data_IF_234866066228
#
_entry.id   IF_234866066228
#
_cell.length_a   1.000
_cell.length_b   1.000
_cell.length_c   1.000
_cell.angle_alpha   90.00
_cell.angle_beta   90.00
_cell.angle_gamma   90.00
#
_symmetry.space_group_name_H-M   'P 1'
#
loop_
_entity.id
_entity.type
_entity.pdbx_description
1 polymer ?
#
# COMPACT_ATOMS: atom_id res chain seq x y z
N UNK A 1 -15.65 17.63 -20.18
CA UNK A 1 -15.60 17.08 -21.42
C UNK A 1 -17.01 17.28 -21.97
N UNK A 2 -17.45 17.71 -23.07
CA UNK A 2 -18.38 17.57 -23.48
C UNK A 2 -18.36 16.08 -24.60
N UNK A 3 -19.39 15.12 -24.90
CA UNK A 3 -19.37 14.39 -25.70
C UNK A 3 -20.86 14.20 -25.85
N UNK A 4 -21.36 13.53 -27.26
CA UNK A 4 -22.79 12.87 -27.90
C UNK A 4 -22.92 11.77 -27.70
N UNK A 5 -21.94 10.63 -27.41
CA UNK A 5 -22.44 9.26 -27.38
C UNK A 5 -22.24 9.08 -25.75
N UNK A 6 -22.90 8.04 -25.64
CA UNK A 6 -23.34 7.25 -24.56
C UNK A 6 -22.34 6.86 -23.51
N UNK A 7 -21.25 6.68 -24.18
CA UNK A 7 -19.87 5.81 -23.41
C UNK A 7 -18.97 6.98 -23.94
N UNK A 8 -17.66 6.69 -23.03
CA UNK A 8 -16.36 7.50 -23.00
C UNK A 8 -15.21 6.66 -22.30
N UNK A 9 -14.39 6.50 -22.97
CA UNK A 9 -12.93 6.08 -22.74
C UNK A 9 -11.95 7.09 -22.10
N UNK A 10 -11.64 6.50 -20.64
CA UNK A 10 -10.93 7.17 -20.13
C UNK A 10 -9.49 6.76 -19.85
N UNK A 11 -8.31 7.52 -19.62
CA UNK A 11 -7.30 7.25 -19.31
C UNK A 11 -6.88 8.40 -17.78
N UNK A 12 -6.53 7.45 -17.54
CA UNK A 12 -6.35 7.43 -15.72
C UNK A 12 -5.56 7.09 -15.29
N UNK A 13 -4.70 7.89 -14.03
CA UNK A 13 -3.69 7.17 -13.23
C UNK A 13 -4.37 5.92 -12.36
N UNK A 14 -3.42 5.54 -11.42
CA UNK A 14 -3.97 4.56 -10.83
C UNK A 14 -5.07 4.94 -9.44
N UNK A 15 -4.50 6.62 -9.12
CA UNK A 15 -5.11 7.32 -8.13
C UNK A 15 -7.34 6.80 -8.06
N UNK A 16 -8.05 7.06 -6.76
CA UNK A 16 -9.05 6.88 -7.09
C UNK A 16 -9.82 8.17 -8.06
N UNK A 17 -11.10 8.69 -8.28
CA UNK A 17 -11.84 9.62 -8.97
C UNK A 17 -13.07 9.60 -8.78
N UNK A 18 -13.46 10.85 -8.42
CA UNK A 18 -14.77 11.24 -8.40
C UNK A 18 -15.55 11.96 -9.57
N UNK A 19 -16.05 11.16 -10.71
CA UNK A 19 -16.76 11.42 -11.72
C UNK A 19 -17.80 11.98 -12.17
N UNK A 20 -18.11 13.46 -12.17
CA UNK A 20 -19.56 13.76 -12.30
C UNK A 20 -20.18 13.76 -13.41
N UNK A 21 -21.51 13.24 -13.95
CA UNK A 21 -21.76 13.13 -15.50
C UNK A 21 -23.19 13.88 -15.77
N UNK A 22 -23.13 14.67 -16.11
CA UNK A 22 -24.52 15.54 -16.57
C UNK A 22 -24.96 15.23 -18.17
N UNK A 23 -26.29 15.62 -18.30
CA UNK A 23 -26.86 15.79 -19.45
C UNK A 23 -26.76 17.07 -20.31
N UNK A 24 -27.03 18.12 -21.45
CA UNK A 24 -27.05 18.96 -21.66
C UNK A 24 -27.87 19.35 -23.02
N UNK A 25 -28.52 20.27 -22.47
CA UNK A 25 -29.36 20.66 -24.13
C UNK A 25 -29.55 21.64 -24.10
N UNK A 26 -30.03 22.58 -25.24
CA UNK A 26 -30.39 24.44 -25.44
C UNK A 26 -30.67 25.24 -24.21
N UNK A 27 -31.83 24.33 -23.43
CA UNK A 27 -32.51 24.96 -22.34
C UNK A 27 -31.64 24.59 -21.00
N UNK A 28 -31.21 23.57 -20.92
CA UNK A 28 -30.76 23.64 -19.81
C UNK A 28 -29.15 22.50 -19.33
N UNK A 29 -29.14 22.31 -18.17
CA UNK A 29 -28.08 21.02 -17.76
C UNK A 29 -28.99 20.06 -16.83
N UNK A 30 -28.89 18.61 -16.70
CA UNK A 30 -29.42 17.77 -15.99
C UNK A 30 -28.62 18.29 -14.21
N UNK A 31 -29.39 17.12 -13.29
CA UNK A 31 -28.51 17.08 -12.22
C UNK A 31 -27.35 16.38 -12.35
N UNK A 32 -26.36 15.77 -11.80
CA UNK A 32 -25.24 15.25 -12.25
C UNK A 32 -25.14 14.28 -11.44
N UNK A 33 -25.05 12.77 -12.04
CA UNK A 33 -24.94 11.19 -11.58
C UNK A 33 -23.41 10.88 -10.95
N UNK A 34 -22.81 11.01 -9.96
CA UNK A 34 -21.86 11.32 -9.23
C UNK A 34 -21.32 9.97 -8.83
N UNK A 35 -20.16 9.32 -9.83
CA UNK A 35 -19.81 7.92 -9.97
C UNK A 35 -18.12 8.17 -9.23
N UNK A 36 -17.63 6.73 -7.99
CA UNK A 36 -16.51 6.87 -7.78
C UNK A 36 -15.84 5.92 -8.73
N UNK A 37 -14.45 6.18 -8.91
CA UNK A 37 -13.79 5.14 -9.58
C UNK A 37 -12.64 4.82 -8.66
N UNK A 38 -12.31 3.88 -8.03
CA UNK A 38 -11.78 3.27 -6.82
C UNK A 38 -10.21 3.31 -7.31
N UNK A 39 -9.08 3.77 -6.41
CA UNK A 39 -7.80 3.49 -6.43
C UNK A 39 -7.68 1.87 -7.02
N UNK A 40 -6.76 1.77 -8.17
CA UNK A 40 -6.64 0.45 -8.66
C UNK A 40 -5.50 0.02 -7.62
N UNK A 41 -5.83 -0.90 -7.26
CA UNK A 41 -4.54 -1.75 -6.37
C UNK A 41 -3.89 -3.06 -7.22
N UNK A 42 -3.95 -3.49 -8.25
CA UNK A 42 -3.11 -4.64 -8.54
C UNK A 42 -1.44 -4.19 -8.94
N UNK A 43 -1.14 -5.46 -7.49
CA UNK A 43 0.30 -5.57 -7.63
C UNK A 43 0.89 -5.84 -8.67
N UNK A 44 0.30 -6.73 -9.67
CA UNK A 44 0.53 -7.39 -11.01
C UNK A 44 0.80 -6.50 -11.99
N UNK A 45 1.24 -5.76 -12.20
CA UNK A 45 1.86 -4.86 -13.71
C UNK A 45 2.59 -3.85 -13.00
N UNK A 46 4.16 -4.01 -12.09
CA UNK A 46 5.10 -3.52 -12.17
C UNK A 46 5.89 -3.18 -12.83
N UNK A 47 5.80 -2.58 -14.19
CA UNK A 47 6.39 -1.36 -14.58
C UNK A 47 6.18 -0.11 -14.60
N UNK A 48 6.11 -0.27 -13.22
CA UNK A 48 5.81 1.34 -12.74
C UNK A 48 7.62 1.71 -11.75
N UNK A 49 7.79 2.91 -12.02
CA UNK A 49 9.46 3.09 -11.83
C UNK A 49 9.88 3.42 -10.39
N UNK A 50 11.07 2.71 -10.33
CA UNK A 50 11.47 3.00 -8.68
C UNK A 50 11.16 4.15 -8.26
N UNK A 51 10.49 4.11 -6.68
CA UNK A 51 10.00 4.88 -5.80
C UNK A 51 11.01 4.50 -4.37
N UNK A 52 11.87 5.24 -3.84
CA UNK A 52 11.88 5.29 -2.75
C UNK A 52 11.32 6.39 -1.71
N UNK A 53 11.45 6.00 -0.22
CA UNK A 53 11.21 6.97 0.47
C UNK A 53 11.82 6.76 2.04
N UNK A 54 11.79 7.86 2.80
CA UNK A 54 13.08 8.15 3.48
C UNK A 54 11.80 9.13 4.62
N UNK A 55 11.51 8.32 5.84
CA UNK A 55 10.68 9.08 6.83
C UNK A 55 11.63 9.33 8.22
N UNK A 56 11.43 11.13 8.35
CA UNK A 56 12.37 11.68 9.20
C UNK A 56 11.81 12.03 10.23
N UNK A 57 10.25 11.92 10.90
CA UNK A 57 9.84 11.74 11.32
C UNK A 57 7.61 11.50 11.44
N UNK A 58 7.21 11.60 12.44
CA UNK A 58 5.54 11.51 12.05
C UNK A 58 4.91 12.35 11.13
N UNK A 59 5.55 13.44 10.97
CA UNK A 59 4.99 14.32 10.12
C UNK A 59 6.13 15.40 9.30
N UNK A 60 7.11 14.32 8.43
CA UNK A 60 7.78 14.74 7.70
C UNK A 60 8.22 13.61 6.82
N UNK A 61 8.51 13.27 5.73
CA UNK A 61 9.19 12.32 4.78
C UNK A 61 10.03 12.89 3.63
N UNK A 62 10.80 12.03 3.14
CA UNK A 62 10.95 12.50 1.20
C UNK A 62 11.05 11.14 0.78
N UNK A 63 10.47 11.80 -0.33
CA UNK A 63 10.26 11.20 -1.63
C UNK A 63 11.09 10.77 -2.59
N UNK A 64 11.89 9.84 -3.10
CA UNK A 64 12.61 9.66 -4.05
C UNK A 64 12.51 9.31 -5.36
N UNK A 65 12.64 9.54 -6.61
CA UNK A 65 12.42 9.07 -7.95
C UNK A 65 13.56 9.20 -8.88
N UNK A 66 13.69 8.64 -10.19
CA UNK A 66 14.54 8.33 -10.87
C UNK A 66 14.78 10.16 -11.48
N UNK A 67 16.21 10.62 -11.44
CA UNK A 67 16.49 11.88 -12.35
C UNK A 67 15.57 11.72 -13.95
N UNK A 68 15.83 10.56 -14.76
CA UNK A 68 15.30 11.19 -15.73
C UNK A 68 13.81 12.08 -15.93
N UNK A 69 13.08 11.57 -14.67
CA UNK A 69 11.81 12.46 -14.77
C UNK A 69 11.68 13.86 -14.34
N UNK A 70 12.87 14.49 -13.64
CA UNK A 70 12.79 16.09 -13.45
C UNK A 70 13.05 16.33 -15.28
N UNK A 71 13.78 15.96 -15.95
CA UNK A 71 13.71 15.86 -17.82
C UNK A 71 12.16 16.50 -18.10
N UNK A 72 11.27 15.44 -18.06
CA UNK A 72 10.07 15.71 -18.71
C UNK A 72 8.75 16.18 -18.01
N UNK A 73 8.76 15.76 -16.81
CA UNK A 73 7.66 16.64 -15.80
C UNK A 73 8.65 17.40 -14.76
N UNK A 74 7.60 18.12 -14.30
CA UNK A 74 7.43 19.09 -13.24
C UNK A 74 6.62 19.42 -12.34
N UNK A 75 5.54 18.58 -12.71
CA UNK A 75 4.54 18.36 -11.55
C UNK A 75 4.38 17.41 -11.44
N UNK A 76 3.96 16.98 -9.75
CA UNK A 76 3.84 16.04 -9.24
C UNK A 76 2.63 15.66 -8.37
N UNK A 77 2.25 14.73 -8.05
CA UNK A 77 1.13 14.42 -7.05
C UNK A 77 1.80 13.06 -6.44
N UNK A 78 1.55 13.21 -5.15
CA UNK A 78 2.23 12.32 -3.82
C UNK A 78 1.08 11.71 -3.19
N UNK A 79 0.55 10.63 -3.36
CA UNK A 79 -0.43 9.86 -2.95
C UNK A 79 -0.29 9.09 -1.49
N UNK A 80 -0.82 8.82 -0.13
CA UNK A 80 -0.31 7.85 0.56
C UNK A 80 -1.31 7.33 1.36
N UNK A 81 -1.62 6.16 2.04
CA UNK A 81 -2.86 5.69 2.57
C UNK A 81 -2.50 4.33 3.57
N UNK A 82 -3.54 3.90 4.49
CA UNK A 82 -3.17 3.04 5.12
C UNK A 82 -4.44 2.09 4.88
N UNK A 83 -4.48 0.39 4.54
CA UNK A 83 -5.00 -0.45 3.93
C UNK A 83 -6.88 -0.04 4.63
N UNK A 84 -7.59 0.31 3.63
CA UNK A 84 -9.06 0.47 4.15
C UNK A 84 -9.59 2.14 4.46
N UNK A 85 -8.43 3.21 4.54
CA UNK A 85 -8.45 4.10 4.96
C UNK A 85 -8.33 5.18 3.50
N UNK A 86 -9.39 6.30 3.56
CA UNK A 86 -8.92 7.10 2.68
C UNK A 86 -7.47 7.89 2.36
N UNK A 87 -7.16 8.05 1.29
CA UNK A 87 -6.03 8.97 0.58
C UNK A 87 -5.68 10.04 1.21
N UNK A 88 -4.60 10.28 1.62
CA UNK A 88 -3.94 11.92 1.62
C UNK A 88 -3.10 12.18 0.52
N UNK A 89 -3.18 13.01 -0.61
CA UNK A 89 -2.61 13.72 -1.20
C UNK A 89 -2.23 15.23 -1.05
N UNK A 90 -0.78 15.04 -1.69
CA UNK A 90 -0.22 16.58 -1.84
C UNK A 90 0.43 16.55 -3.56
N UNK A 91 0.10 17.47 -3.85
CA UNK A 91 0.74 17.79 -5.53
C UNK A 91 1.66 18.87 -5.35
N UNK A 92 3.19 18.73 -5.94
CA UNK A 92 3.87 19.75 -5.86
C UNK A 92 4.31 20.01 -6.90
N UNK A 93 5.43 21.22 -7.13
CA UNK A 93 6.23 21.38 -8.17
C UNK A 93 7.68 21.20 -7.84
N UNK A 94 8.96 20.39 -8.87
CA UNK A 94 9.91 20.27 -8.31
C UNK A 94 10.24 19.69 -9.69
N UNK A 95 11.25 20.38 -10.55
CA UNK A 95 11.88 20.58 -11.63
C UNK A 95 14.00 20.50 -11.11
N UNK A 96 13.85 20.72 -10.04
CA UNK A 96 15.77 20.67 -9.64
C UNK A 96 16.31 19.59 -9.02
N UNK A 97 15.22 18.64 -8.51
CA UNK A 97 16.18 17.60 -7.54
C UNK A 97 14.95 16.44 -7.95
N UNK A 98 15.92 15.00 -7.71
CA UNK A 98 14.83 13.97 -8.19
C UNK A 98 13.88 13.29 -6.70
N UNK A 99 14.22 14.17 -5.71
CA UNK A 99 13.79 14.15 -4.45
C UNK A 99 12.17 15.40 -4.25
N UNK A 100 11.69 15.09 -3.10
CA UNK A 100 10.89 16.15 -2.24
C UNK A 100 10.43 15.55 -0.42
N UNK A 101 10.65 16.43 -0.04
CA UNK A 101 10.54 16.38 1.25
C UNK A 101 9.14 16.95 1.62
N UNK A 102 8.06 16.14 2.01
CA UNK A 102 6.88 16.62 2.56
C UNK A 102 6.76 16.78 3.77
N UNK A 103 6.66 18.25 4.16
CA UNK A 103 6.55 18.71 5.73
C UNK A 103 5.84 19.52 5.97
N UNK A 104 5.25 20.00 6.76
CA UNK A 104 4.92 19.13 7.29
C UNK A 104 3.48 18.26 6.84
N UNK A 105 2.99 16.80 7.10
CA UNK A 105 2.53 16.25 6.76
C UNK A 105 0.95 16.55 7.44
N UNK A 106 -0.01 16.04 6.07
CA UNK A 106 -1.77 17.11 6.83
C UNK A 106 -2.07 16.19 8.10
N UNK A 107 -2.10 15.18 8.51
CA UNK A 107 -1.99 14.25 9.49
C UNK A 107 -0.52 13.28 10.11
N UNK A 108 -0.58 13.34 11.06
CA UNK A 108 0.65 12.43 11.49
C UNK A 108 0.33 10.67 11.32
N UNK A 109 1.83 10.02 10.85
CA UNK A 109 1.91 8.82 10.27
C UNK A 109 1.69 8.18 12.15
N UNK A 110 1.02 6.88 11.82
CA UNK A 110 1.15 6.03 13.23
C UNK A 110 1.57 5.21 13.29
N UNK A 111 2.58 5.11 14.08
CA UNK A 111 3.38 3.82 14.53
C UNK A 111 2.79 2.22 14.09
N UNK A 112 4.06 1.56 13.98
CA UNK A 112 3.59 0.42 13.38
C UNK A 112 2.81 -0.03 12.12
N UNK A 113 1.80 1.39 11.26
CA UNK A 113 1.25 1.11 10.42
C UNK A 113 1.76 0.72 9.17
N UNK A 114 0.91 -0.33 8.13
CA UNK A 114 1.69 0.18 6.84
C UNK A 114 1.41 1.38 5.99
N UNK A 115 1.86 2.33 5.32
CA UNK A 115 1.61 3.20 4.16
C UNK A 115 1.95 2.34 2.66
N UNK A 116 0.55 2.83 1.81
CA UNK A 116 1.08 3.09 0.42
C UNK A 116 1.54 4.18 0.14
N UNK A 117 2.19 4.11 -0.92
CA UNK A 117 2.75 5.52 -1.70
C UNK A 117 2.65 5.33 -2.45
N UNK A 118 2.03 6.46 -3.68
CA UNK A 118 1.97 6.51 -4.84
C UNK A 118 2.31 7.85 -5.37
N UNK A 119 3.71 7.72 -6.19
CA UNK A 119 4.31 8.52 -6.89
C UNK A 119 3.34 8.78 -8.27
N UNK A 120 2.79 10.20 -8.47
CA UNK A 120 1.67 10.27 -10.10
C UNK A 120 2.84 11.54 -10.62
N UNK A 121 2.82 11.72 -12.08
CA UNK A 121 3.17 12.45 -12.54
C UNK A 121 2.56 13.49 -13.27
N UNK A 122 2.28 14.64 -13.75
CA UNK A 122 1.33 15.25 -14.60
C UNK A 122 1.96 16.16 -15.39
N UNK A 123 2.07 16.01 -17.00
CA UNK A 123 2.28 16.55 -17.86
C UNK A 123 2.43 18.10 -18.06
N UNK A 124 1.06 19.09 -17.61
CA UNK A 124 0.71 19.98 -17.45
C UNK A 124 1.91 21.01 -17.24
N UNK A 125 2.77 21.56 -17.43
CA UNK A 125 3.80 22.21 -16.83
C UNK A 125 3.18 23.78 -16.04
N UNK A 126 1.98 24.03 -16.44
CA UNK A 126 1.38 25.63 -15.97
C UNK A 126 0.71 25.50 -15.01
N UNK A 127 0.33 24.23 -14.27
CA UNK A 127 -0.51 23.81 -13.30
C UNK A 127 -0.18 22.95 -12.57
N UNK A 128 -0.03 21.88 -11.67
CA UNK A 128 -0.12 20.93 -11.17
C UNK A 128 -1.48 20.47 -10.73
N UNK A 129 -2.06 21.26 -10.87
CA UNK A 129 -3.81 20.35 -11.04
C UNK A 129 -4.19 19.63 -11.88
N UNK A 130 -4.92 18.65 -11.76
CA UNK A 130 -5.70 18.25 -13.45
C UNK A 130 -6.39 19.50 -14.01
N UNK A 131 -6.03 19.55 -15.41
CA UNK A 131 -6.45 20.20 -15.96
C UNK A 131 -7.58 19.72 -17.10
N UNK A 132 -6.90 18.25 -17.92
CA UNK A 132 -8.33 17.51 -18.02
C UNK A 132 -8.69 15.88 -17.82
N UNK A 133 -9.23 15.59 -18.23
CA UNK A 133 -10.27 14.30 -17.78
C UNK A 133 -9.29 13.08 -17.90
N UNK A 134 -8.67 13.00 -19.25
CA UNK A 134 -7.70 11.80 -20.23
C UNK A 134 -6.18 12.53 -19.63
N UNK A 135 -4.85 11.56 -20.02
CA UNK A 135 -3.85 12.12 -19.91
C UNK A 135 -3.66 13.62 -18.90
N UNK A 136 -3.87 13.73 -18.13
CA UNK A 136 -3.85 14.77 -16.72
C UNK A 136 -2.91 14.16 -15.94
N UNK A 137 -2.75 13.21 -15.84
CA UNK A 137 -2.01 12.36 -14.46
C UNK A 137 -2.25 10.51 -15.03
N UNK A 138 -0.26 10.29 -15.20
CA UNK A 138 0.25 9.10 -15.09
C UNK A 138 0.76 8.51 -14.06
N UNK A 139 0.75 7.52 -13.21
CA UNK A 139 1.48 6.39 -11.98
C UNK A 139 3.04 6.58 -12.62
N UNK A 140 3.61 7.53 -11.83
CA UNK A 140 5.15 6.69 -12.07
C UNK A 140 5.25 5.63 -11.12
N UNK A 141 5.09 5.28 -9.61
CA UNK A 141 5.47 4.29 -8.92
C UNK A 141 4.92 4.66 -7.58
N UNK A 142 5.04 3.46 -7.58
CA UNK A 142 4.70 2.86 -5.76
C UNK A 142 5.21 2.64 -5.00
N UNK A 143 5.38 2.89 -3.81
CA UNK A 143 6.14 2.02 -2.67
C UNK A 143 5.20 1.42 -0.98
N UNK A 144 5.91 0.70 -0.36
CA UNK A 144 5.55 0.54 1.24
C UNK A 144 6.10 1.84 2.09
N UNK A 145 5.98 1.77 3.42
CA UNK A 145 6.77 2.16 3.94
C UNK A 145 6.02 1.95 5.33
N UNK A 146 7.19 2.02 6.75
CA UNK A 146 6.52 2.72 7.99
C UNK A 146 7.12 3.55 8.74
N UNK A 147 6.52 4.30 9.63
CA UNK A 147 7.08 5.22 10.24
C UNK A 147 8.07 4.84 11.44
N UNK A 148 7.20 3.87 11.95
CA UNK A 148 7.95 3.18 12.97
C UNK A 148 7.71 1.48 12.96
N UNK A 149 8.61 0.91 12.69
CA UNK A 149 8.60 -0.67 12.79
C UNK A 149 8.16 -1.36 14.50
N UNK A 150 7.79 -2.44 14.51
CA UNK A 150 7.82 -2.98 15.96
C UNK A 150 7.64 -4.60 15.63
N UNK A 151 8.00 -5.14 16.90
CA UNK A 151 7.75 -6.85 17.07
C UNK A 151 6.99 -7.36 16.68
N UNK A 152 6.75 -8.06 15.94
CA UNK A 152 5.18 -9.23 15.64
C UNK A 152 4.28 -9.36 16.61
N UNK A 153 3.12 -8.92 16.96
CA UNK A 153 2.37 -9.51 18.24
C UNK A 153 1.32 -10.56 18.14
N UNK A 154 1.35 -11.44 16.99
CA UNK A 154 0.82 -12.05 17.08
C UNK A 154 1.76 -13.57 16.76
N UNK A 155 1.34 -14.60 16.14
CA UNK A 155 2.20 -16.28 15.96
C UNK A 155 0.95 -16.49 14.57
N UNK A 156 2.32 -17.15 13.59
CA UNK A 156 1.42 -17.39 12.88
C UNK A 156 0.26 -18.64 13.16
N UNK A 157 -0.55 -18.49 12.10
CA UNK A 157 -2.08 -19.46 12.65
C UNK A 157 -1.80 -20.27 11.69
N UNK A 158 -3.01 -21.20 12.17
CA UNK A 158 -3.32 -22.90 11.37
C UNK A 158 -2.12 -23.60 11.02
N UNK A 159 -1.52 -23.47 12.22
CA UNK A 159 -0.27 -24.98 12.01
C UNK A 159 -0.86 -26.27 11.67
N UNK A 160 -0.50 -26.76 10.45
CA UNK A 160 -0.58 -28.19 9.96
C UNK A 160 0.57 -29.22 9.49
N UNK A 161 0.78 -30.39 9.74
CA UNK A 161 1.04 -31.06 8.99
C UNK A 161 0.94 -32.19 7.63
N UNK A 162 1.41 -32.37 7.11
CA UNK A 162 0.87 -33.29 5.75
C UNK A 162 2.05 -33.91 5.34
N UNK A 163 1.95 -34.96 4.21
CA UNK A 163 2.86 -35.77 3.74
C UNK A 163 3.57 -36.15 4.43
N UNK A 164 3.04 -37.07 5.39
CA UNK A 164 4.09 -37.33 6.52
C UNK A 164 5.09 -38.79 6.01
N UNK A 165 6.07 -38.98 6.16
CA UNK A 165 6.95 -40.40 5.94
C UNK A 165 7.40 -41.06 7.03
N UNK A 166 8.13 -42.47 7.10
CA UNK A 166 8.63 -42.81 8.13
C UNK A 166 9.75 -41.53 8.83
N UNK A 167 10.60 -40.31 8.00
CA UNK A 167 11.89 -39.82 8.14
C UNK A 167 11.25 -37.83 7.73
N UNK A 168 10.05 -37.76 6.98
CA UNK A 168 10.15 -36.40 6.79
C UNK A 168 8.28 -36.28 7.01
N UNK A 169 8.08 -34.73 6.94
CA UNK A 169 6.67 -34.40 6.82
C UNK A 169 6.84 -32.73 6.54
N UNK A 170 5.85 -32.14 6.29
CA UNK A 170 5.70 -30.46 5.83
C UNK A 170 4.92 -30.29 6.94
N UNK A 171 5.63 -29.31 7.25
CA UNK A 171 4.60 -27.79 8.27
C UNK A 171 4.47 -26.93 7.32
N UNK A 172 3.15 -26.44 7.64
CA UNK A 172 2.67 -25.49 7.03
C UNK A 172 1.89 -24.55 7.84
N UNK A 173 1.93 -23.48 8.28
CA UNK A 173 1.17 -22.21 8.51
C UNK A 173 0.59 -21.24 7.70
N UNK A 174 -0.52 -20.52 8.27
CA UNK A 174 -0.81 -19.05 7.44
C UNK A 174 0.04 -17.63 7.89
N UNK A 175 0.26 -16.70 7.00
CA UNK A 175 0.74 -16.07 7.47
C UNK A 175 0.41 -14.79 8.93
N UNK A 176 0.74 -13.72 9.25
CA UNK A 176 0.71 -13.50 10.39
C UNK A 176 -0.36 -12.15 9.65
N UNK A 177 -1.75 -11.78 10.13
CA UNK A 177 -2.18 -10.39 9.85
C UNK A 177 -1.30 -9.07 9.69
N UNK A 178 -1.47 -8.30 8.46
CA UNK A 178 -0.62 -7.24 8.70
C UNK A 178 -0.25 -6.36 9.10
N UNK A 179 -1.69 -6.24 10.16
CA UNK A 179 -1.69 -4.96 11.64
C UNK A 179 -1.00 -6.26 12.75
N UNK A 180 -0.74 -6.50 12.72
CA UNK A 180 -0.28 -7.61 13.93
C UNK A 180 1.70 -8.08 12.96
N UNK A 181 1.65 -7.61 12.14
CA UNK A 181 3.11 -7.65 11.81
C UNK A 181 3.66 -6.67 12.17
N UNK A 182 3.29 -5.28 12.47
CA UNK A 182 3.78 -4.35 12.43
C UNK A 182 5.34 -3.76 12.28
N UNK A 183 5.47 -4.53 10.87
CA UNK A 183 7.11 -4.02 9.87
C UNK A 183 6.52 -5.15 8.66
N UNK A 184 7.68 -4.74 8.16
CA UNK A 184 8.72 -5.90 6.76
C UNK A 184 8.69 -6.82 7.33
N UNK A 185 8.31 -8.26 7.58
CA UNK A 185 8.23 -9.65 7.90
C UNK A 185 9.13 -9.89 7.04
N UNK A 186 10.40 -10.45 7.60
CA UNK A 186 12.13 -10.88 7.16
C UNK A 186 12.02 -12.28 7.12
N UNK A 187 11.15 -12.94 8.15
CA UNK A 187 10.90 -14.15 8.22
C UNK A 187 10.70 -15.23 9.38
N UNK A 188 10.57 -16.63 9.78
CA UNK A 188 10.28 -17.43 10.61
C UNK A 188 11.34 -17.73 11.14
N UNK A 189 11.53 -17.91 13.04
CA UNK A 189 12.25 -18.73 13.47
C UNK A 189 11.77 -20.27 14.00
N UNK A 190 12.46 -21.26 13.48
CA UNK A 190 11.35 -22.19 14.13
C UNK A 190 12.68 -23.09 15.21
N UNK A 191 12.00 -23.11 16.67
CA UNK A 191 12.46 -23.94 17.44
C UNK A 191 11.87 -25.54 17.66
N UNK A 192 12.69 -26.56 17.30
CA UNK A 192 11.58 -27.98 17.60
C UNK A 192 13.09 -28.51 19.04
N UNK A 193 12.35 -29.64 19.45
CA UNK A 193 12.43 -30.25 20.48
C UNK A 193 12.11 -32.02 21.04
N UNK A 194 12.94 -32.53 21.36
CA UNK A 194 12.16 -33.91 21.80
C UNK A 194 11.38 -33.79 22.40
N UNK A 195 10.33 -34.03 22.67
CA UNK A 195 8.92 -34.10 23.49
C UNK A 195 9.17 -35.46 24.54
N UNK A 196 10.04 -35.23 25.34
CA UNK A 196 9.80 -36.67 26.57
C UNK A 196 8.86 -36.39 27.47
N UNK A 197 8.09 -37.34 27.15
CA UNK A 197 6.51 -37.68 27.97
C UNK A 197 7.14 -38.71 29.18
N UNK A 198 6.53 -37.11 30.41
CA UNK A 198 6.88 -38.22 31.35
C UNK A 198 5.69 -38.59 32.29
N UNK A 199 6.28 -39.73 32.19
CA UNK A 199 5.14 -40.82 32.38
C UNK A 199 4.31 -40.29 33.67
N UNK A 200 3.22 -40.60 33.86
CA UNK A 200 2.59 -40.37 34.89
C UNK A 200 3.03 -41.63 35.99
N UNK A 201 4.35 -41.88 36.89
CA UNK A 201 4.66 -42.95 37.85
C UNK A 201 3.13 -43.08 39.00
N UNK A 202 2.13 -43.73 38.63
CA UNK A 202 1.15 -43.69 40.10
C UNK A 202 2.78 -44.68 41.14
N UNK A 203 2.62 -43.90 41.89
CA UNK A 203 2.94 -44.30 42.82
C UNK A 203 2.57 -45.14 44.07
N UNK A 204 2.14 -46.48 43.97
CA UNK A 204 1.52 -47.02 45.24
C UNK A 204 2.65 -48.34 45.25
N UNK A 205 2.63 -47.56 46.84
CA UNK A 205 3.72 -48.96 47.72
C UNK A 205 3.30 -50.28 47.20
N UNK A 206 4.13 -51.18 47.67
CA UNK A 206 4.09 -53.01 48.14
C UNK A 206 4.39 -52.51 49.53
N UNK A 207 3.42 -52.69 50.37
CA UNK A 207 4.32 -53.22 51.48
C UNK A 207 3.91 -54.99 51.44
N UNK A 208 5.78 -55.25 51.88
CA UNK A 208 5.61 -56.51 52.49
C UNK A 208 4.84 -56.80 53.58
N UNK A 209 4.81 -58.01 53.65
CA UNK A 209 3.93 -59.34 54.54
C UNK A 209 4.56 -60.34 54.15
#
# INVERSE_FOLDING_TARGET
MNTSHPEIRLILSHSAYHLNISAFNSASTSPALRQIIPQRDDELTMEAGKVDVTVHSNTSLTIYWKDDLIKKYVCYSAEWMTKGHEAQCKSFYENKHNHRTLSPLPEPLEPYKRYSLTLHRRPNKDTCNMKHINNSESTYGRTQFYFIEGSPVSAPTNISCYNATLNSLVLQWSSIPEEDIRGFLLGYVIYYSEYHHRGIARSKHYALN
#
